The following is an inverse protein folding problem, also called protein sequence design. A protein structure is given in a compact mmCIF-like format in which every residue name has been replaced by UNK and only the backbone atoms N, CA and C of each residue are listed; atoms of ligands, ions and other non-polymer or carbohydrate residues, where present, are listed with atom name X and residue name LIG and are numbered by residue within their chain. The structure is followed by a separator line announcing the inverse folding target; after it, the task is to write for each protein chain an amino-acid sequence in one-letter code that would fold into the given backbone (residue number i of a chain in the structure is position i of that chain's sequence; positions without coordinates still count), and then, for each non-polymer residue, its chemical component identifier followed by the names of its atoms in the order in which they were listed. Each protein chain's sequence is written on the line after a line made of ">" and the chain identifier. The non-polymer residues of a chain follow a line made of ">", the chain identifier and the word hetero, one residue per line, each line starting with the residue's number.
data_IF_553787399794
#
_entry.id   IF_553787399794
#
_cell.length_a   1.000
_cell.length_b   1.000
_cell.length_c   1.000
_cell.angle_alpha   90.00
_cell.angle_beta   90.00
_cell.angle_gamma   90.00
#
_symmetry.space_group_name_H-M   'P 1'
#
loop_
_entity.id
_entity.type
_entity.pdbx_description
1 polymer ?
#
# COMPACT_ATOMS: atom_id res chain seq x y z
N UNK A 1 -8.79 2.99 30.04
CA UNK A 1 -8.41 2.91 28.71
C UNK A 1 -7.06 2.42 28.78
N UNK A 2 -6.60 0.99 28.13
CA UNK A 2 -5.51 -0.01 27.55
C UNK A 2 -4.79 0.97 27.02
N UNK A 3 -3.41 1.00 27.77
CA UNK A 3 -2.38 2.17 27.53
C UNK A 3 -1.56 2.02 25.69
N UNK A 4 -2.39 1.65 25.16
CA UNK A 4 -1.94 0.90 23.49
C UNK A 4 -2.29 1.38 22.34
N UNK A 5 -4.10 1.72 22.97
CA UNK A 5 -4.74 2.09 21.96
C UNK A 5 -4.67 2.66 20.74
N UNK A 6 -3.39 2.83 20.29
CA UNK A 6 -3.62 4.03 19.16
C UNK A 6 -1.86 3.75 18.66
N UNK A 7 -1.17 3.06 19.13
CA UNK A 7 0.50 3.25 18.14
C UNK A 7 0.24 3.03 16.93
N UNK A 8 1.12 3.57 16.58
CA UNK A 8 1.65 3.58 14.91
C UNK A 8 2.93 2.24 14.84
N UNK A 9 3.38 1.95 15.98
CA UNK A 9 4.09 0.52 16.15
C UNK A 9 3.00 -0.98 15.77
N UNK A 10 2.07 -0.77 16.42
CA UNK A 10 0.91 -1.67 15.91
C UNK A 10 0.86 -1.77 15.20
N UNK A 11 0.40 -1.52 13.46
CA UNK A 11 0.26 -1.57 12.72
C UNK A 11 1.82 -1.83 11.50
N UNK A 12 3.00 -1.55 12.40
CA UNK A 12 4.61 -1.67 11.89
C UNK A 12 4.42 -2.97 12.20
N UNK A 13 4.30 -3.41 13.67
CA UNK A 13 4.71 -4.98 14.13
C UNK A 13 3.73 -5.92 12.95
N UNK A 14 2.51 -5.97 12.97
CA UNK A 14 1.83 -6.31 12.48
C UNK A 14 2.07 -6.61 11.29
N UNK A 15 2.85 -5.48 10.48
CA UNK A 15 3.11 -5.92 8.63
C UNK A 15 4.26 -7.27 8.32
N UNK A 16 4.61 -7.32 9.95
CA UNK A 16 6.29 -8.37 9.71
C UNK A 16 4.61 -9.88 9.91
N UNK A 17 3.74 -10.01 10.03
CA UNK A 17 2.90 -11.28 9.64
C UNK A 17 2.14 -11.80 8.75
N UNK A 18 2.02 -10.31 7.38
CA UNK A 18 1.78 -10.56 6.29
C UNK A 18 3.46 -10.93 4.96
N UNK A 19 3.06 -11.68 4.24
CA UNK A 19 3.77 -11.44 3.01
C UNK A 19 3.99 -10.38 1.64
N UNK A 20 2.78 -9.79 1.84
CA UNK A 20 2.65 -8.26 1.11
C UNK A 20 1.08 -7.37 1.99
N UNK A 21 1.30 -6.43 0.92
CA UNK A 21 -0.05 -5.64 1.49
C UNK A 21 0.01 -5.05 0.36
N UNK A 22 -1.78 -4.77 0.35
CA UNK A 22 -2.63 -4.04 -0.80
C UNK A 22 -3.01 -2.49 0.03
N UNK A 23 -3.11 -1.40 -0.05
CA UNK A 23 -3.49 -0.55 0.58
C UNK A 23 -3.53 0.91 -0.55
N UNK A 24 -4.97 1.63 0.19
CA UNK A 24 -4.71 3.36 -0.77
C UNK A 24 -3.43 4.17 -0.24
N UNK A 25 -3.18 4.97 -0.39
CA UNK A 25 -2.34 5.99 -0.03
C UNK A 25 -2.83 6.29 1.38
N UNK A 26 -2.58 5.92 2.39
CA UNK A 26 -3.20 6.14 3.51
C UNK A 26 -1.90 5.52 4.79
N UNK A 27 -2.60 6.45 6.02
CA UNK A 27 -1.31 5.89 7.31
C UNK A 27 -0.83 4.52 7.48
N UNK A 28 -2.54 3.63 7.11
CA UNK A 28 -1.97 2.20 6.96
C UNK A 28 -1.09 1.85 6.25
N UNK A 29 -0.64 2.23 4.93
CA UNK A 29 0.04 1.60 4.03
C UNK A 29 1.13 2.37 4.20
N UNK A 30 1.44 4.00 4.93
CA UNK A 30 2.54 4.04 5.07
C UNK A 30 3.35 3.30 6.35
N UNK A 31 2.53 2.79 7.32
CA UNK A 31 2.98 1.84 8.47
C UNK A 31 3.45 0.56 7.78
N UNK A 32 3.35 -0.13 6.85
CA UNK A 32 3.00 -1.26 6.76
C UNK A 32 4.46 -1.62 5.62
N UNK A 33 4.40 -0.30 4.72
CA UNK A 33 5.90 -0.07 4.12
C UNK A 33 6.96 0.41 5.00
N UNK A 34 7.37 0.84 6.35
CA UNK A 34 8.24 0.81 7.04
C UNK A 34 8.13 -0.21 8.20
N UNK A 35 7.23 -1.51 7.81
CA UNK A 35 7.28 -2.96 8.50
C UNK A 35 8.66 -3.32 7.54
N UNK A 36 9.23 -3.41 6.49
CA UNK A 36 9.64 -3.68 5.36
C UNK A 36 9.29 -5.16 5.15
N UNK A 37 8.01 -4.94 4.67
CA UNK A 37 7.27 -6.08 3.55
C UNK A 37 6.86 -5.30 2.62
N UNK A 38 7.02 -6.26 1.45
CA UNK A 38 6.33 -5.33 -0.10
C UNK A 38 4.67 -4.71 -0.15
N UNK A 39 4.51 -3.80 -0.56
CA UNK A 39 3.40 -2.82 -0.26
C UNK A 39 3.18 -3.03 -1.86
N UNK A 40 1.42 -3.02 -2.51
CA UNK A 40 1.10 -2.57 -3.43
C UNK A 40 0.24 -1.40 -3.04
N UNK A 41 0.50 0.03 -3.59
CA UNK A 41 -0.62 1.47 -3.00
C UNK A 41 -1.23 1.72 -4.19
N UNK A 42 -2.23 2.08 -4.25
CA UNK A 42 -3.23 2.27 -5.25
C UNK A 42 -3.24 3.67 -4.79
N UNK A 43 -3.21 4.84 -5.98
CA UNK A 43 -3.42 6.08 -6.02
C UNK A 43 -4.93 6.33 -6.99
N UNK A 44 -5.51 6.90 -6.46
CA UNK A 44 -6.58 7.60 -7.12
C UNK A 44 -6.35 9.51 -7.76
N UNK A 45 -6.73 10.40 -7.23
CA UNK A 45 -6.95 11.81 -7.05
C UNK A 45 -5.37 12.05 -6.33
N UNK A 46 -5.19 11.50 -5.78
CA UNK A 46 -3.57 12.22 -5.06
C UNK A 46 -1.84 11.64 -5.70
N UNK A 47 -1.58 13.10 -5.71
CA UNK A 47 -0.27 12.83 -6.35
C UNK A 47 1.07 11.46 -5.62
N UNK A 48 1.39 10.57 -6.56
CA UNK A 48 2.20 9.69 -6.12
C UNK A 48 3.63 10.29 -5.66
N UNK A 49 4.49 11.57 -6.41
CA UNK A 49 5.61 12.18 -5.73
C UNK A 49 5.30 12.81 -4.66
N UNK A 50 4.24 12.88 -4.16
CA UNK A 50 4.52 14.33 -2.90
C UNK A 50 4.03 13.01 -1.66
N UNK A 51 3.64 11.90 -1.73
CA UNK A 51 2.89 10.99 -0.73
C UNK A 51 2.71 9.49 -1.13
N UNK A 52 4.96 9.54 -1.66
CA UNK A 52 5.38 7.98 -1.24
C UNK A 52 5.63 7.55 0.14
N UNK A 53 5.46 6.09 0.31
CA UNK A 53 5.66 5.64 1.09
C UNK A 53 7.22 5.28 1.00
N UNK A 54 7.89 5.18 2.05
CA UNK A 54 9.08 5.44 2.39
C UNK A 54 9.74 3.53 2.82
N UNK A 55 10.10 3.13 1.36
CA UNK A 55 10.12 1.25 1.17
C UNK A 55 11.02 1.74 -0.04
N UNK A 56 11.54 0.53 -0.12
CA UNK A 56 12.42 -0.01 -1.41
C UNK A 56 11.71 -1.01 -2.37
N UNK A 57 10.46 -1.36 -1.25
CA UNK A 57 9.25 -2.48 -2.48
C UNK A 57 8.08 -2.17 -2.23
N UNK A 58 8.07 -1.32 -2.87
CA UNK A 58 7.11 -0.35 -3.24
C UNK A 58 6.43 -0.80 -5.27
N UNK A 59 5.11 -1.02 -4.90
CA UNK A 59 4.51 -0.82 -6.00
C UNK A 59 3.49 -0.24 -6.26
N UNK A 60 3.32 0.54 -7.03
CA UNK A 60 2.43 1.95 -7.26
C UNK A 60 1.69 1.49 -8.46
N UNK A 61 0.45 1.41 -8.09
CA UNK A 61 -0.75 1.52 -9.27
C UNK A 61 -1.65 2.76 -9.34
N UNK A 62 -1.84 3.37 -10.47
CA UNK A 62 -2.40 4.62 -10.80
C UNK A 62 -3.94 4.23 -11.00
N UNK A 63 -4.90 4.76 -11.10
CA UNK A 63 -5.86 5.21 -11.57
C UNK A 63 -5.84 5.87 -13.18
N UNK A 64 -4.78 7.18 -12.94
CA UNK A 64 -4.82 7.55 -14.11
C UNK A 64 -4.41 6.83 -15.56
N UNK A 65 -4.07 5.28 -15.12
CA UNK A 65 -3.36 4.39 -16.08
C UNK A 65 -4.94 3.44 -16.64
N UNK A 66 -5.78 3.55 -15.95
CA UNK A 66 -7.15 2.99 -16.89
C UNK A 66 -8.08 3.97 -16.94
N UNK A 67 -7.98 5.37 -17.46
CA UNK A 67 -9.08 5.88 -17.65
C UNK A 67 -9.19 7.40 -16.86
N UNK A 68 -8.90 7.04 -15.75
CA UNK A 68 -9.75 8.18 -15.02
C UNK A 68 -9.21 8.76 -13.61
N UNK A 69 -9.23 9.63 -12.53
CA UNK A 69 -8.31 9.80 -11.55
C UNK A 69 -9.33 9.21 -10.16
N UNK A 70 -10.42 8.64 -10.90
CA UNK A 70 -11.03 7.78 -9.81
C UNK A 70 -10.31 6.34 -9.23
N UNK A 71 -10.23 6.23 -7.66
CA UNK A 71 -9.85 4.58 -7.65
C UNK A 71 -10.26 3.41 -8.58
N UNK A 72 -11.55 3.84 -8.35
CA UNK A 72 -12.84 2.40 -9.30
C UNK A 72 -12.17 2.32 -10.46
N UNK A 73 -11.45 3.05 -11.04
CA UNK A 73 -10.77 2.82 -12.67
C UNK A 73 -10.32 1.64 -12.64
N UNK A 74 -9.23 1.72 -11.26
CA UNK A 74 -8.58 0.34 -11.08
C UNK A 74 -8.90 -0.80 -10.94
N UNK A 75 -8.58 -1.86 -12.15
CA UNK A 75 -9.19 -3.27 -12.78
C UNK A 75 -8.42 -3.89 -11.06
N UNK A 76 -9.11 -5.19 -10.71
CA UNK A 76 -8.93 -5.78 -9.52
C UNK A 76 -7.73 -6.80 -10.23
N UNK A 77 -8.01 -6.95 -11.51
CA UNK A 77 -6.72 -7.98 -12.61
C UNK A 77 -5.70 -7.45 -11.97
N UNK A 78 -5.31 -5.73 -12.45
CA UNK A 78 -4.15 -5.22 -12.21
C UNK A 78 -3.49 -5.59 -10.92
N UNK A 79 -4.33 -5.14 -9.71
CA UNK A 79 -3.95 -5.18 -8.46
C UNK A 79 -3.87 -6.50 -8.51
N UNK A 80 -4.48 -7.71 -8.56
CA UNK A 80 -3.85 -9.12 -8.68
C UNK A 80 -3.03 -9.56 -8.63
N UNK A 81 -2.33 -9.06 -10.68
CA UNK A 81 -0.94 -9.46 -11.23
C UNK A 81 0.31 -8.51 -10.07
N UNK A 82 -0.10 -7.32 -9.90
CA UNK A 82 0.56 -6.51 -9.20
C UNK A 82 1.15 -7.32 -7.85
N UNK A 83 0.37 -7.59 -7.08
CA UNK A 83 0.67 -8.76 -5.36
C UNK A 83 1.19 -9.81 -6.03
N UNK A 84 0.56 -10.77 -6.90
CA UNK A 84 1.52 -11.78 -7.46
C UNK A 84 3.00 -11.81 -7.71
N UNK A 85 3.24 -10.61 -8.36
CA UNK A 85 4.65 -10.36 -8.88
C UNK A 85 5.74 -9.70 -7.06
N UNK A 86 4.75 -9.22 -6.14
CA UNK A 86 5.51 -8.85 -5.16
C UNK A 86 5.38 -10.46 -4.30
N UNK A 87 4.94 -11.21 -4.27
CA UNK A 87 4.60 -12.22 -3.63
C UNK A 87 6.01 -13.16 -4.23
N UNK A 88 6.29 -13.31 -5.39
CA UNK A 88 7.18 -14.25 -6.17
C UNK A 88 8.65 -13.66 -6.25
N UNK A 89 8.91 -12.88 -5.77
CA UNK A 89 10.52 -11.62 -5.79
C UNK A 89 11.23 -12.39 -5.01
#
# INVERSE_FOLDING_TARGET
>A
QAAHGFSPLLPIAISKRFEAAVSNVSGAGHMFAVGGRPVVILYGVTAPKKFQPMTDKLTIIRAQNFGGPEMHNIPIDAVEEALEKVLTS
#
